data_IF_250057553357
#
_entry.id   IF_250057553357
#
_cell.length_a   1.000
_cell.length_b   1.000
_cell.length_c   1.000
_cell.angle_alpha   90.00
_cell.angle_beta   90.00
_cell.angle_gamma   90.00
#
_symmetry.space_group_name_H-M   'P 1'
#
loop_
_entity.id
_entity.type
_entity.pdbx_description
1 polymer ?
#
# COMPACT_ATOMS: atom_id res chain seq x y z
N UNK A 1 -34.08 67.58 -47.19
CA UNK A 1 -34.05 66.67 -47.86
C UNK A 1 -33.23 65.49 -47.41
N UNK A 2 -33.80 64.12 -47.07
CA UNK A 2 -32.56 63.49 -46.82
C UNK A 2 -32.69 62.40 -44.89
N UNK A 3 -33.79 62.27 -45.06
CA UNK A 3 -34.39 61.43 -43.69
C UNK A 3 -33.20 60.11 -43.71
N UNK A 4 -32.76 60.18 -41.58
CA UNK A 4 -31.84 58.92 -41.88
C UNK A 4 -32.95 58.59 -39.81
N UNK A 5 -33.27 57.33 -39.93
CA UNK A 5 -33.88 57.23 -38.70
C UNK A 5 -32.21 56.31 -37.84
N UNK A 6 -31.68 56.91 -36.70
CA UNK A 6 -31.04 55.94 -35.97
C UNK A 6 -31.63 55.54 -34.78
N UNK A 7 -31.38 54.07 -34.92
CA UNK A 7 -32.30 53.36 -33.92
C UNK A 7 -31.20 53.57 -32.60
N UNK A 8 -31.67 53.50 -31.27
CA UNK A 8 -30.73 53.60 -30.15
C UNK A 8 -31.02 52.50 -29.70
N UNK A 9 -29.91 51.60 -29.67
CA UNK A 9 -29.82 50.70 -28.82
C UNK A 9 -29.13 50.59 -27.65
N UNK A 10 -29.87 50.59 -26.51
CA UNK A 10 -29.21 50.82 -25.23
C UNK A 10 -29.07 49.08 -24.82
N UNK A 11 -27.49 49.07 -24.62
CA UNK A 11 -26.65 47.92 -24.05
C UNK A 11 -27.29 48.07 -21.70
N UNK A 12 -27.80 47.44 -21.34
CA UNK A 12 -28.39 47.58 -20.34
C UNK A 12 -26.71 46.11 -19.76
N UNK A 13 -25.68 46.62 -19.47
CA UNK A 13 -24.74 45.47 -18.70
C UNK A 13 -25.12 45.24 -17.14
N UNK A 14 -25.70 43.90 -17.15
CA UNK A 14 -26.08 43.57 -16.21
C UNK A 14 -24.61 42.78 -15.11
N UNK A 15 -23.74 43.63 -14.34
CA UNK A 15 -22.93 43.06 -13.31
C UNK A 15 -23.33 41.89 -12.88
N UNK A 16 -23.11 40.96 -12.93
CA UNK A 16 -23.45 39.39 -12.19
C UNK A 16 -22.05 39.47 -11.38
N UNK A 17 -22.52 39.57 -10.22
CA UNK A 17 -21.29 39.88 -9.40
C UNK A 17 -20.68 38.05 -8.63
N UNK A 18 -19.88 37.77 -9.47
CA UNK A 18 -19.55 36.29 -9.03
C UNK A 18 -18.67 36.39 -7.94
N UNK A 19 -19.37 35.56 -6.90
CA UNK A 19 -18.99 35.24 -5.44
C UNK A 19 -17.83 34.49 -5.77
N UNK A 20 -16.34 34.60 -6.05
CA UNK A 20 -15.86 33.47 -6.14
C UNK A 20 -15.82 32.78 -4.82
N UNK A 21 -15.60 31.38 -4.52
CA UNK A 21 -15.86 30.37 -3.81
C UNK A 21 -14.60 30.57 -3.57
N UNK A 22 -14.19 30.53 -1.84
CA UNK A 22 -12.96 30.76 -1.29
C UNK A 22 -11.85 29.16 -1.99
N UNK A 23 -10.90 29.64 -3.20
CA UNK A 23 -10.12 28.63 -3.36
C UNK A 23 -9.59 28.23 -2.31
N UNK A 24 -10.32 26.51 -2.11
CA UNK A 24 -9.55 26.05 -0.04
C UNK A 24 -8.27 25.47 -1.11
N UNK A 25 -7.07 26.56 -0.57
CA UNK A 25 -5.72 26.06 -0.32
C UNK A 25 -5.36 24.56 -0.65
N UNK A 26 -5.26 23.58 -0.84
CA UNK A 26 -4.27 22.37 -0.76
C UNK A 26 -3.54 22.33 1.03
N UNK A 27 -4.65 21.93 1.52
CA UNK A 27 -3.65 22.04 2.66
C UNK A 27 -2.09 21.22 2.50
N UNK A 28 -1.20 21.89 2.47
CA UNK A 28 0.17 21.34 2.39
C UNK A 28 0.31 20.23 4.13
N UNK A 29 -0.22 18.61 3.51
CA UNK A 29 0.31 17.62 3.97
C UNK A 29 1.15 18.04 4.65
N UNK A 30 1.51 18.42 6.32
CA UNK A 30 2.77 18.06 6.93
C UNK A 30 3.90 17.07 6.42
N UNK A 31 5.05 17.20 6.52
CA UNK A 31 5.75 16.35 5.74
C UNK A 31 5.79 15.46 6.74
N UNK A 32 6.15 13.64 6.60
CA UNK A 32 6.21 12.95 7.34
C UNK A 32 7.54 12.89 8.30
N UNK A 33 7.44 12.67 9.74
CA UNK A 33 8.36 12.44 10.83
C UNK A 33 8.72 11.01 10.78
N UNK A 34 10.01 10.79 10.32
CA UNK A 34 10.69 9.54 10.16
C UNK A 34 11.36 9.31 11.91
N UNK A 35 12.01 8.31 12.26
CA UNK A 35 11.49 7.00 11.70
C UNK A 35 10.44 6.26 11.74
N UNK A 36 9.63 5.94 11.24
CA UNK A 36 8.09 5.37 11.45
C UNK A 36 8.13 4.21 12.41
N UNK A 37 7.01 4.09 13.08
CA UNK A 37 7.22 3.39 14.25
C UNK A 37 5.60 2.24 13.77
N UNK A 38 5.50 1.27 14.78
CA UNK A 38 3.96 0.40 15.26
C UNK A 38 3.61 1.39 16.07
N UNK A 39 2.55 1.29 15.62
CA UNK A 39 1.31 1.95 16.75
C UNK A 39 1.49 1.46 17.80
N UNK A 40 0.92 1.72 19.30
CA UNK A 40 0.99 1.45 20.78
C UNK A 40 0.06 0.28 20.21
N UNK A 41 -1.25 0.28 19.58
CA UNK A 41 -1.87 -1.00 19.72
C UNK A 41 -1.90 -1.99 18.36
N UNK A 42 -0.69 -2.39 17.98
CA UNK A 42 0.06 -2.79 17.24
C UNK A 42 -0.77 -3.07 15.81
N UNK A 43 -1.37 -2.39 15.32
CA UNK A 43 -2.46 -2.21 14.31
C UNK A 43 -1.77 -1.64 12.61
N UNK A 44 -1.32 -0.62 13.18
CA UNK A 44 -0.98 0.25 12.13
C UNK A 44 0.26 0.82 12.51
N UNK A 45 1.01 1.54 11.43
CA UNK A 45 1.95 2.06 11.45
C UNK A 45 2.06 3.35 11.61
N UNK A 46 2.82 4.57 12.65
CA UNK A 46 2.55 5.76 12.34
C UNK A 46 3.62 6.48 12.38
N UNK A 47 4.52 7.98 12.03
CA UNK A 47 5.33 8.55 11.92
C UNK A 47 5.57 8.58 13.64
N UNK A 48 7.06 9.81 13.79
CA UNK A 48 7.30 9.65 14.93
C UNK A 48 6.59 10.61 16.02
N UNK A 49 5.84 11.25 15.83
CA UNK A 49 5.13 12.09 16.11
C UNK A 49 3.68 11.47 16.32
N UNK A 50 3.52 9.96 16.08
CA UNK A 50 2.39 9.41 16.47
C UNK A 50 0.88 9.59 15.69
N UNK A 51 1.04 10.31 14.06
CA UNK A 51 0.30 10.34 13.13
C UNK A 51 0.14 9.18 12.34
N UNK A 52 -0.79 8.49 12.11
CA UNK A 52 -1.34 7.58 11.19
C UNK A 52 -0.31 7.33 9.48
N UNK A 53 0.02 6.37 9.86
CA UNK A 53 0.69 6.65 8.40
C UNK A 53 -0.42 5.61 7.12
N UNK A 54 -0.39 5.59 6.57
CA UNK A 54 -1.39 4.97 5.49
C UNK A 54 0.05 4.21 4.44
N UNK A 55 0.48 3.30 4.81
CA UNK A 55 1.95 2.86 3.62
C UNK A 55 1.20 2.36 2.11
N UNK A 56 1.50 3.14 1.06
CA UNK A 56 1.23 2.88 -0.16
C UNK A 56 2.39 2.46 -0.61
N UNK A 57 2.69 1.55 -0.65
CA UNK A 57 4.39 0.70 -1.24
C UNK A 57 3.94 0.03 -2.68
N UNK A 58 5.00 0.69 -3.30
CA UNK A 58 5.24 -0.12 -5.07
C UNK A 58 6.13 -0.91 -5.08
N UNK A 59 6.73 -2.29 -5.57
CA UNK A 59 6.84 -3.59 -5.26
C UNK A 59 8.31 -3.29 -6.77
N UNK A 60 9.42 -2.64 -6.49
CA UNK A 60 10.35 -1.99 -7.45
C UNK A 60 11.55 -2.59 -7.55
N UNK A 61 11.29 -4.31 -7.52
CA UNK A 61 12.19 -5.19 -7.45
C UNK A 61 13.63 -4.80 -7.67
N UNK A 62 14.00 -4.66 -9.25
CA UNK A 62 14.93 -4.32 -10.24
C UNK A 62 15.78 -2.85 -10.17
N UNK A 63 14.72 -2.24 -9.45
CA UNK A 63 15.63 -0.92 -9.57
C UNK A 63 17.30 -0.12 -9.02
N UNK A 64 17.36 -1.25 -8.25
CA UNK A 64 19.30 -0.79 -7.72
C UNK A 64 20.31 -1.73 -9.00
N UNK A 65 19.18 -2.66 -9.74
CA UNK A 65 19.78 -3.69 -11.08
C UNK A 65 19.64 -2.75 -12.11
N UNK A 66 18.74 -2.10 -12.48
CA UNK A 66 18.60 -1.48 -13.56
C UNK A 66 18.69 -0.06 -14.11
N UNK A 67 18.21 0.80 -13.01
CA UNK A 67 18.01 2.56 -13.30
C UNK A 67 19.13 2.67 -12.66
N UNK A 68 19.73 3.85 -13.39
CA UNK A 68 20.44 4.69 -12.87
C UNK A 68 20.12 5.48 -11.92
N UNK A 69 21.14 6.55 -11.61
CA UNK A 69 20.22 8.01 -10.43
C UNK A 69 19.29 8.74 -11.10
N UNK A 70 19.23 9.20 -12.09
CA UNK A 70 18.37 9.75 -13.12
C UNK A 70 16.98 9.14 -12.97
N UNK A 71 17.22 8.35 -13.46
CA UNK A 71 16.02 7.57 -13.66
C UNK A 71 15.51 6.77 -12.69
N UNK A 72 16.13 6.76 -11.07
CA UNK A 72 15.40 6.21 -10.11
C UNK A 72 14.71 7.64 -9.49
N UNK A 73 15.18 8.68 -9.96
CA UNK A 73 14.30 9.89 -9.10
C UNK A 73 13.14 10.18 -9.83
N UNK A 74 13.37 9.81 -11.47
CA UNK A 74 12.32 9.97 -12.33
C UNK A 74 11.27 9.01 -12.08
N UNK A 75 11.46 7.54 -11.59
CA UNK A 75 10.46 6.32 -10.59
C UNK A 75 9.97 7.44 -9.55
N UNK A 76 11.25 8.16 -8.62
CA UNK A 76 10.17 8.17 -7.67
C UNK A 76 9.17 9.45 -7.50
N UNK A 77 9.72 10.64 -8.64
CA UNK A 77 8.54 11.55 -8.66
C UNK A 77 7.32 11.40 -9.24
N UNK A 78 7.31 10.25 -10.21
CA UNK A 78 6.36 9.69 -10.96
C UNK A 78 5.53 9.13 -9.56
N UNK A 79 6.30 8.05 -8.83
CA UNK A 79 5.15 7.38 -7.97
C UNK A 79 5.02 7.84 -6.73
N UNK A 80 5.42 9.06 -6.28
CA UNK A 80 4.86 10.34 -5.43
C UNK A 80 3.85 11.10 -5.64
N UNK A 81 4.14 11.38 -7.55
CA UNK A 81 3.18 11.59 -7.95
C UNK A 81 1.52 11.37 -8.10
N UNK A 82 1.43 9.80 -7.88
CA UNK A 82 0.48 9.17 -7.86
C UNK A 82 0.07 8.50 -6.17
N UNK A 83 0.59 9.47 -5.54
CA UNK A 83 0.51 9.07 -3.62
C UNK A 83 0.93 7.69 -3.42
N UNK A 84 1.84 7.08 -3.73
CA UNK A 84 2.75 6.23 -3.10
C UNK A 84 3.61 6.92 -2.46
N UNK A 85 3.84 6.48 -1.17
CA UNK A 85 4.91 6.88 -0.04
C UNK A 85 5.94 5.97 0.12
N UNK A 86 5.99 4.75 -0.33
CA UNK A 86 6.48 3.92 0.13
C UNK A 86 7.33 2.83 -1.15
N UNK A 87 8.52 2.43 -1.79
CA UNK A 87 9.08 1.30 -2.97
C UNK A 87 9.78 0.31 -2.06
N UNK A 88 9.41 -1.10 -2.34
CA UNK A 88 10.35 -1.96 -2.19
C UNK A 88 11.45 -2.42 -2.94
N UNK A 89 12.87 -2.39 -2.53
CA UNK A 89 13.64 -3.30 -3.42
C UNK A 89 14.80 -4.19 -3.13
N UNK A 90 15.32 -5.06 -4.12
CA UNK A 90 15.82 -6.12 -3.10
C UNK A 90 17.29 -5.73 -3.29
N UNK A 91 17.94 -6.00 -2.26
CA UNK A 91 19.04 -4.84 -1.97
C UNK A 91 20.27 -5.69 -2.95
N UNK A 92 20.25 -7.10 -3.19
CA UNK A 92 20.71 -7.83 -3.92
C UNK A 92 19.75 -8.01 -5.01
N UNK A 93 21.11 -8.60 -6.25
CA UNK A 93 20.08 -8.46 -7.78
C UNK A 93 19.64 -10.24 -7.79
N UNK A 94 18.37 -10.16 -8.62
CA UNK A 94 17.80 -11.17 -8.24
C UNK A 94 18.86 -12.63 -8.88
N UNK A 95 19.92 -12.66 -9.38
CA UNK A 95 20.41 -13.78 -9.36
C UNK A 95 22.21 -13.33 -9.16
N UNK A 96 22.78 -14.32 -8.37
CA UNK A 96 24.10 -14.00 -8.09
C UNK A 96 25.27 -13.37 -8.89
N UNK A 97 25.27 -14.41 -10.12
CA UNK A 97 26.12 -13.94 -11.17
C UNK A 97 25.92 -12.52 -11.93
N UNK A 98 24.75 -11.53 -11.89
CA UNK A 98 24.19 -10.22 -12.43
C UNK A 98 24.71 -9.09 -11.50
N UNK A 99 24.70 -7.88 -11.95
CA UNK A 99 25.51 -6.91 -11.38
C UNK A 99 24.24 -5.49 -11.34
N UNK A 100 24.77 -4.29 -10.43
CA UNK A 100 24.12 -3.91 -10.38
C UNK A 100 23.93 -2.57 -11.86
N UNK A 101 23.59 -1.70 -12.13
CA UNK A 101 23.45 -0.64 -12.88
C UNK A 101 24.98 0.18 -13.82
N UNK A 102 25.78 0.31 -12.96
CA UNK A 102 27.03 0.46 -12.97
C UNK A 102 27.86 -0.66 -12.98
N UNK A 103 26.99 -1.88 -13.30
CA UNK A 103 27.73 -3.18 -13.56
C UNK A 103 29.27 -3.50 -12.18
N UNK A 104 28.71 -3.58 -11.25
CA UNK A 104 29.15 -3.58 -9.84
C UNK A 104 28.93 -5.15 -9.06
N UNK A 105 29.61 -5.87 -8.65
CA UNK A 105 29.26 -7.08 -8.12
C UNK A 105 28.72 -6.57 -6.67
N UNK A 106 27.73 -7.11 -5.92
CA UNK A 106 27.79 -6.63 -4.09
C UNK A 106 29.01 -7.42 -3.35
N UNK A 107 29.60 -8.51 -3.67
CA UNK A 107 30.29 -9.09 -2.49
C UNK A 107 31.59 -8.96 -3.93
N UNK A 108 32.81 -9.00 -3.40
CA UNK A 108 33.92 -9.06 -4.08
C UNK A 108 34.72 -10.89 -3.49
N UNK A 109 35.68 -11.39 -4.52
CA UNK A 109 35.76 -12.53 -4.37
C UNK A 109 35.09 -13.67 -4.20
N UNK A 110 34.39 -14.10 -5.95
CA UNK A 110 33.45 -14.40 -5.62
C UNK A 110 32.28 -15.10 -4.64
N UNK A 111 31.51 -14.05 -4.23
CA UNK A 111 30.15 -13.56 -3.51
C UNK A 111 30.73 -13.97 -2.09
N UNK A 112 31.82 -13.45 -1.75
CA UNK A 112 32.37 -13.64 -0.25
C UNK A 112 31.40 -12.90 0.80
N UNK A 113 30.55 -12.86 1.39
CA UNK A 113 29.17 -11.80 2.30
C UNK A 113 29.91 -11.37 3.59
N UNK A 114 31.49 -11.58 3.73
CA UNK A 114 32.44 -11.26 4.50
C UNK A 114 33.20 -10.04 3.50
N UNK A 115 32.92 -9.96 2.23
CA UNK A 115 33.76 -9.06 1.65
C UNK A 115 32.66 -8.13 0.83
N UNK A 116 31.82 -7.43 1.30
CA UNK A 116 30.80 -6.65 0.47
C UNK A 116 31.59 -5.33 -0.19
N UNK A 117 30.52 -5.29 -1.65
CA UNK A 117 31.85 -4.45 -2.22
C UNK A 117 31.03 -2.86 -2.23
N UNK A 118 32.22 -1.86 -1.52
CA UNK A 118 31.54 -0.79 -1.31
C UNK A 118 30.93 -0.01 -2.50
N UNK A 119 31.38 0.36 -3.70
CA UNK A 119 31.23 0.42 -5.11
C UNK A 119 29.51 0.25 -5.57
N UNK A 120 29.25 -0.80 -5.02
CA UNK A 120 27.78 -0.99 -5.14
C UNK A 120 26.83 -0.71 -4.21
N UNK A 121 27.25 -0.71 -2.85
CA UNK A 121 26.56 -0.41 -1.50
C UNK A 121 26.24 1.21 -1.83
N UNK A 122 27.56 1.87 -2.48
CA UNK A 122 27.24 3.11 -2.47
C UNK A 122 25.93 3.74 -3.54
N UNK A 123 25.94 3.01 -4.71
CA UNK A 123 24.96 3.19 -5.31
C UNK A 123 23.18 3.00 -4.61
N UNK A 124 23.52 2.13 -3.70
CA UNK A 124 21.90 2.29 -2.53
C UNK A 124 21.61 3.37 -2.26
N UNK A 125 22.92 3.71 -1.27
CA UNK A 125 23.25 4.80 -0.81
C UNK A 125 22.62 5.73 -1.78
N UNK A 126 22.93 5.99 -2.75
CA UNK A 126 22.44 7.40 -3.59
C UNK A 126 20.88 7.33 -3.86
N UNK A 127 19.96 6.08 -3.72
CA UNK A 127 18.61 5.81 -4.41
C UNK A 127 18.11 6.11 -2.14
N UNK A 128 18.55 5.68 -1.71
CA UNK A 128 18.07 5.89 -0.24
C UNK A 128 17.93 7.83 -0.03
N UNK A 129 19.17 8.30 -0.76
CA UNK A 129 18.96 9.36 -0.03
C UNK A 129 18.16 10.42 -1.36
N UNK A 130 18.03 9.78 -2.74
CA UNK A 130 17.23 10.52 -3.37
C UNK A 130 15.48 10.06 -3.05
N UNK A 131 15.35 8.75 -2.15
CA UNK A 131 14.07 8.60 -1.53
C UNK A 131 14.04 9.77 -0.43
N UNK A 132 14.81 9.96 0.40
CA UNK A 132 14.56 10.65 1.80
C UNK A 132 14.24 12.24 1.26
N UNK A 133 14.60 12.77 0.23
CA UNK A 133 14.57 14.22 -0.43
C UNK A 133 12.93 14.62 -0.90
N UNK A 134 12.66 12.73 -1.47
CA UNK A 134 11.08 12.97 -2.24
C UNK A 134 10.13 12.62 -0.78
N UNK A 135 10.78 12.16 0.46
CA UNK A 135 9.73 11.82 1.87
C UNK A 135 9.13 10.41 0.98
N UNK A 136 9.44 9.58 1.06
CA UNK A 136 9.84 7.98 0.34
C UNK A 136 10.15 6.94 1.27
N UNK A 137 9.52 6.15 1.65
CA UNK A 137 9.93 5.38 2.60
C UNK A 137 10.95 4.11 1.35
N UNK A 138 11.81 3.81 2.03
CA UNK A 138 12.45 2.41 1.08
C UNK A 138 12.69 0.84 1.81
N UNK A 139 12.08 0.20 1.38
CA UNK A 139 12.11 -1.04 2.30
C UNK A 139 12.71 -1.97 1.16
N UNK A 140 13.94 -2.40 1.98
CA UNK A 140 15.63 -2.94 1.76
C UNK A 140 15.46 -4.37 1.98
N UNK A 141 14.72 -5.39 1.06
CA UNK A 141 14.69 -6.48 0.97
C UNK A 141 16.14 -7.17 0.72
N UNK A 142 16.62 -7.19 2.17
CA UNK A 142 18.28 -7.75 2.29
C UNK A 142 18.65 -8.86 1.41
N UNK A 143 17.61 -9.75 1.17
CA UNK A 143 18.23 -11.09 0.48
C UNK A 143 17.09 -12.14 0.22
N UNK A 144 17.18 -12.71 -1.00
CA UNK A 144 16.03 -13.41 -1.27
C UNK A 144 16.50 -14.77 -1.91
N UNK A 145 15.11 -15.91 -2.12
CA UNK A 145 15.62 -17.16 -2.25
C UNK A 145 16.60 -17.59 -2.78
N UNK A 146 16.87 -16.49 -4.23
CA UNK A 146 17.89 -17.27 -5.39
C UNK A 146 19.37 -17.05 -5.04
N UNK A 147 19.51 -16.67 -3.42
CA UNK A 147 20.98 -16.42 -3.15
C UNK A 147 21.12 -17.49 -1.94
N UNK A 148 20.24 -18.27 -1.69
CA UNK A 148 20.46 -19.39 -0.47
C UNK A 148 21.46 -20.29 -1.23
N UNK A 149 22.08 -20.65 -2.27
CA UNK A 149 23.23 -21.34 -2.68
C UNK A 149 24.65 -20.68 -1.83
N UNK A 150 24.91 -19.19 -2.42
CA UNK A 150 25.85 -18.54 -1.76
C UNK A 150 25.57 -18.46 -0.49
N UNK A 151 24.50 -18.12 0.27
CA UNK A 151 24.53 -18.17 1.82
C UNK A 151 25.01 -19.58 2.54
N UNK A 152 24.13 -20.52 2.05
CA UNK A 152 24.75 -22.16 2.60
C UNK A 152 25.80 -22.19 2.16
N UNK A 153 26.68 -21.89 1.16
CA UNK A 153 28.16 -21.94 1.01
C UNK A 153 28.98 -21.44 2.18
N UNK A 154 28.41 -20.66 3.00
CA UNK A 154 29.19 -19.65 3.86
C UNK A 154 28.97 -20.05 5.31
N UNK A 155 29.42 -19.74 6.49
CA UNK A 155 29.20 -19.63 7.32
C UNK A 155 28.05 -18.78 8.18
N UNK A 156 27.42 -19.27 9.66
CA UNK A 156 27.11 -18.44 10.45
C UNK A 156 27.29 -16.43 10.71
N UNK A 157 29.00 -17.09 11.05
CA UNK A 157 29.77 -15.60 11.37
C UNK A 157 29.42 -14.81 10.29
N UNK A 158 29.71 -15.31 8.48
CA UNK A 158 29.69 -14.89 7.46
C UNK A 158 28.34 -13.93 7.48
N UNK A 159 27.13 -14.74 7.81
CA UNK A 159 25.39 -13.99 7.28
C UNK A 159 25.07 -13.26 8.36
N UNK A 160 25.45 -12.92 9.56
CA UNK A 160 25.77 -11.76 10.77
C UNK A 160 26.64 -11.28 10.56
N UNK A 161 27.55 -11.04 9.67
CA UNK A 161 28.64 -9.98 9.20
C UNK A 161 27.97 -9.00 8.03
N UNK A 162 27.31 -9.93 7.61
CA UNK A 162 26.78 -9.03 6.16
C UNK A 162 25.46 -8.53 7.04
N UNK A 163 24.64 -9.13 7.85
CA UNK A 163 23.32 -8.43 8.33
C UNK A 163 24.25 -6.68 9.33
N UNK A 164 25.27 -7.20 10.03
CA UNK A 164 26.16 -5.82 10.44
C UNK A 164 26.32 -4.88 9.54
N UNK A 165 26.93 -5.60 8.69
CA UNK A 165 27.29 -4.51 7.67
C UNK A 165 26.60 -3.54 7.13
N UNK A 166 25.18 -3.83 6.85
CA UNK A 166 24.30 -3.61 6.24
C UNK A 166 23.50 -2.49 7.45
N UNK A 167 23.18 -3.36 8.39
CA UNK A 167 22.90 -2.09 9.60
C UNK A 167 24.06 -1.02 9.81
N UNK A 168 25.38 -1.15 9.70
CA UNK A 168 26.06 -0.01 10.32
C UNK A 168 25.84 1.12 9.20
N UNK A 169 25.59 0.97 7.54
CA UNK A 169 25.68 1.26 7.03
C UNK A 169 24.77 2.32 7.00
N UNK A 170 23.57 1.74 6.48
CA UNK A 170 22.29 2.25 6.09
C UNK A 170 21.56 2.61 7.71
N UNK A 171 21.79 2.17 8.68
CA UNK A 171 20.75 2.82 9.89
C UNK A 171 20.63 4.13 10.20
N UNK A 172 21.56 4.95 9.65
CA UNK A 172 21.74 6.36 9.82
C UNK A 172 20.34 6.92 8.82
N UNK A 173 19.86 6.08 8.17
CA UNK A 173 18.72 7.10 7.40
C UNK A 173 17.91 6.26 7.90
N UNK A 174 16.46 7.24 8.56
CA UNK A 174 15.67 7.08 9.20
C UNK A 174 14.37 6.67 8.14
N UNK A 175 14.64 6.63 6.55
CA UNK A 175 13.14 6.62 5.89
C UNK A 175 13.64 5.23 5.18
N UNK A 176 13.79 4.34 5.78
CA UNK A 176 14.00 2.58 5.39
C UNK A 176 13.12 2.06 6.29
N UNK A 177 12.78 0.60 5.83
CA UNK A 177 12.11 -0.27 6.54
C UNK A 177 13.70 -1.25 6.02
N UNK A 178 13.94 -1.91 7.13
CA UNK A 178 14.16 -3.65 6.63
C UNK A 178 13.65 -4.66 6.98
N UNK A 179 13.51 -5.49 5.62
CA UNK A 179 13.02 -6.85 4.92
C UNK A 179 13.62 -8.01 5.08
N UNK A 180 13.40 -8.88 5.72
CA UNK A 180 14.48 -10.10 5.89
C UNK A 180 13.28 -11.43 5.52
N UNK A 181 13.39 -12.15 4.72
CA UNK A 181 12.19 -12.97 4.10
C UNK A 181 12.14 -14.61 5.14
N UNK A 182 10.81 -14.50 6.04
CA UNK A 182 11.03 -16.01 6.63
C UNK A 182 11.00 -17.18 6.30
N UNK A 183 10.29 -17.48 4.70
CA UNK A 183 9.97 -18.19 3.95
C UNK A 183 11.05 -18.66 2.92
N UNK A 184 11.30 -17.46 2.51
CA UNK A 184 12.77 -17.77 1.67
C UNK A 184 14.06 -18.55 1.95
N UNK A 185 14.26 -18.75 3.10
CA UNK A 185 15.45 -18.93 3.68
C UNK A 185 15.24 -20.18 3.72
N UNK A 186 16.19 -21.49 4.18
CA UNK A 186 16.17 -22.81 3.87
C UNK A 186 16.61 -23.45 5.79
N UNK A 187 17.52 -22.16 6.23
CA UNK A 187 17.71 -22.73 8.09
C UNK A 187 17.39 -21.02 8.36
N UNK A 188 16.07 -21.44 9.95
CA UNK A 188 15.70 -20.51 10.49
C UNK A 188 16.73 -19.73 11.06
N UNK A 189 17.74 -20.11 11.69
CA UNK A 189 18.94 -19.03 11.95
C UNK A 189 19.62 -18.79 10.77
N UNK A 190 19.56 -18.75 9.61
CA UNK A 190 19.63 -17.52 8.45
C UNK A 190 19.11 -16.19 8.89
N UNK A 191 17.97 -16.30 8.75
CA UNK A 191 17.17 -15.09 8.80
C UNK A 191 17.39 -14.73 10.42
N UNK A 192 17.48 -15.26 11.65
CA UNK A 192 17.69 -14.58 12.93
C UNK A 192 18.88 -14.45 12.85
N UNK A 193 19.98 -14.83 12.80
CA UNK A 193 21.44 -14.08 12.67
C UNK A 193 21.67 -13.54 11.42
N UNK A 194 21.11 -13.25 10.43
CA UNK A 194 20.98 -11.53 9.81
C UNK A 194 20.46 -10.75 10.21
N UNK A 195 18.97 -10.59 11.09
CA UNK A 195 18.23 -10.01 11.78
C UNK A 195 18.91 -9.42 12.87
N UNK A 196 19.28 -10.33 13.49
CA UNK A 196 20.72 -10.20 14.93
C UNK A 196 21.54 -9.59 14.51
N UNK A 197 22.40 -8.86 12.95
CA UNK A 197 23.60 -8.40 12.54
C UNK A 197 22.69 -6.99 12.37
N UNK A 198 21.27 -7.18 11.79
CA UNK A 198 20.87 -5.49 11.37
C UNK A 198 21.05 -5.09 12.64
N UNK A 199 20.27 -5.80 13.80
CA UNK A 199 19.76 -4.37 14.69
C UNK A 199 21.00 -4.85 15.71
N UNK A 200 22.39 -4.90 16.02
CA UNK A 200 23.09 -4.62 16.29
C UNK A 200 23.42 -3.30 16.17
N UNK A 201 23.56 -2.66 14.68
CA UNK A 201 23.23 -1.25 14.21
C UNK A 201 22.06 -0.74 14.06
N UNK A 202 20.93 -1.18 14.10
CA UNK A 202 19.91 0.11 13.73
C UNK A 202 18.67 -0.26 14.91
N UNK A 203 19.02 0.12 15.85
CA UNK A 203 17.75 -0.14 17.15
C UNK A 203 17.17 1.07 16.53
N UNK A 204 15.54 0.46 16.89
CA UNK A 204 14.37 1.69 16.74
C UNK A 204 13.90 1.58 15.77
N UNK A 205 14.83 0.96 14.84
CA UNK A 205 13.95 0.99 12.95
C UNK A 205 13.50 -0.30 12.91
N UNK A 206 12.26 0.01 12.12
CA UNK A 206 11.19 -1.36 11.76
C UNK A 206 11.62 -2.05 11.03
N UNK A 207 11.88 -3.41 11.81
CA UNK A 207 12.14 -4.75 10.99
C UNK A 207 11.16 -5.80 10.64
N UNK A 208 10.88 -6.10 9.41
CA UNK A 208 9.71 -6.23 8.65
C UNK A 208 9.99 -7.94 8.05
N UNK A 209 9.24 -8.48 8.37
CA UNK A 209 8.97 -9.55 7.51
C UNK A 209 8.76 -10.07 6.33
N UNK A 210 9.29 -10.51 5.42
CA UNK A 210 9.03 -11.21 3.62
C UNK A 210 7.73 -12.35 3.57
N UNK A 211 6.88 -12.69 3.09
CA UNK A 211 6.56 -14.11 2.54
C UNK A 211 5.72 -13.96 1.65
N UNK A 212 6.04 -15.07 0.77
CA UNK A 212 5.64 -15.12 -1.04
C UNK A 212 3.81 -15.61 -1.04
N UNK A 213 3.70 -16.63 0.05
CA UNK A 213 2.10 -16.90 0.23
C UNK A 213 1.57 -16.62 1.43
N UNK A 214 0.23 -17.12 1.58
CA UNK A 214 -0.41 -17.69 3.02
C UNK A 214 0.40 -17.65 3.91
N UNK A 215 0.32 -16.86 5.26
CA UNK A 215 1.22 -17.07 6.06
C UNK A 215 0.15 -18.60 7.00
N UNK A 216 0.78 -19.81 6.90
CA UNK A 216 0.46 -21.11 7.64
C UNK A 216 -0.56 -20.89 8.96
N UNK A 217 -0.33 -19.75 9.60
CA UNK A 217 -0.54 -19.84 11.00
C UNK A 217 -0.73 -18.03 11.44
N UNK A 218 -1.82 -17.87 12.13
CA UNK A 218 -2.53 -16.78 12.57
C UNK A 218 -1.50 -16.06 13.70
N UNK A 219 -1.05 -17.07 15.18
CA UNK A 219 -0.06 -16.76 15.83
C UNK A 219 1.11 -17.22 15.48
N UNK A 220 1.63 -16.99 14.34
CA UNK A 220 2.94 -17.11 14.15
C UNK A 220 4.02 -16.77 15.51
N UNK A 221 4.31 -17.46 16.51
CA UNK A 221 5.33 -17.94 17.71
C UNK A 221 6.56 -18.14 16.80
N UNK A 222 6.68 -17.60 15.32
CA UNK A 222 8.35 -17.99 15.34
C UNK A 222 9.38 -17.08 16.04
N UNK A 223 10.05 -17.73 16.55
CA UNK A 223 10.93 -16.65 17.35
C UNK A 223 11.71 -15.22 16.26
N UNK A 224 10.92 -15.55 15.29
CA UNK A 224 11.48 -14.10 14.53
C UNK A 224 10.66 -13.17 14.56
N UNK A 225 11.57 -12.16 15.67
CA UNK A 225 10.96 -11.18 16.35
C UNK A 225 10.40 -9.97 14.76
N UNK A 226 9.92 -9.91 13.86
CA UNK A 226 9.14 -9.25 12.74
C UNK A 226 8.81 -8.28 13.20
N UNK A 227 8.71 -6.96 12.71
CA UNK A 227 7.78 -5.55 13.91
C UNK A 227 6.69 -5.48 13.06
N UNK A 228 6.72 -5.85 11.32
CA UNK A 228 5.82 -5.28 10.93
C UNK A 228 6.22 -6.89 9.36
N UNK A 229 4.86 -7.28 8.74
CA UNK A 229 5.06 -7.89 7.85
C UNK A 229 4.27 -7.81 5.99
N UNK A 230 5.26 -8.12 5.44
CA UNK A 230 4.92 -7.88 3.98
C UNK A 230 4.34 -8.94 3.68
N UNK A 231 3.66 -9.52 2.83
CA UNK A 231 3.36 -10.66 1.81
C UNK A 231 3.26 -10.30 0.87
N UNK A 232 4.20 -10.75 -0.46
CA UNK A 232 4.03 -10.47 -1.53
C UNK A 232 3.92 -11.29 -2.52
N UNK A 233 2.75 -11.90 -2.97
CA UNK A 233 2.58 -13.09 -3.94
C UNK A 233 3.19 -13.30 -5.10
N UNK A 234 3.80 -13.94 -5.14
CA UNK A 234 4.78 -14.24 -6.42
C UNK A 234 4.11 -14.89 -7.85
N UNK A 235 4.57 -15.10 -8.45
CA UNK A 235 4.35 -16.01 -9.85
C UNK A 235 3.39 -16.89 -9.63
N UNK A 236 3.58 -17.70 -8.74
CA UNK A 236 2.78 -19.27 -8.39
C UNK A 236 1.55 -19.51 -7.61
N UNK A 237 1.47 -18.38 -6.79
CA UNK A 237 0.44 -17.77 -6.31
C UNK A 237 -1.04 -18.22 -7.56
N UNK A 238 -1.95 -18.72 -7.39
CA UNK A 238 -3.53 -19.24 -8.15
C UNK A 238 -4.18 -17.94 -7.44
N UNK A 239 -5.48 -17.28 -8.15
CA UNK A 239 -6.33 -16.70 -8.07
C UNK A 239 -7.05 -17.36 -6.49
N UNK A 240 -7.26 -18.20 -6.13
CA UNK A 240 -7.76 -19.19 -5.59
C UNK A 240 -7.21 -19.17 -3.90
N UNK A 241 -5.43 -19.49 -4.01
CA UNK A 241 -4.70 -19.28 -3.07
C UNK A 241 -4.94 -17.54 -2.34
N UNK A 242 -4.72 -16.84 -3.46
CA UNK A 242 -4.94 -15.34 -3.17
C UNK A 242 -5.93 -15.28 -2.20
N UNK A 243 -7.83 -16.03 -2.72
CA UNK A 243 -8.67 -15.19 -2.09
C UNK A 243 -9.06 -16.04 -0.90
N UNK A 244 -8.16 -17.17 -0.89
CA UNK A 244 -7.59 -17.71 0.69
C UNK A 244 -7.05 -16.95 1.49
N UNK A 245 -6.19 -15.90 0.86
CA UNK A 245 -5.33 -15.30 2.05
C UNK A 245 -6.26 -14.25 2.48
N UNK A 246 -6.85 -13.58 1.60
CA UNK A 246 -7.41 -12.49 1.75
C UNK A 246 -9.04 -12.53 3.07
N UNK A 247 -8.90 -13.84 3.05
CA UNK A 247 -10.23 -14.74 3.71
C UNK A 247 -9.85 -15.13 5.41
N UNK A 248 -7.95 -15.66 5.26
CA UNK A 248 -7.43 -15.70 6.14
C UNK A 248 -7.24 -14.64 7.10
N UNK A 249 -6.66 -13.30 6.15
CA UNK A 249 -6.86 -12.17 6.84
C UNK A 249 -7.57 -11.36 7.81
N UNK A 250 -9.07 -11.91 6.78
CA UNK A 250 -10.23 -11.11 7.36
C UNK A 250 -10.57 -11.85 8.94
N UNK A 251 -10.32 -13.26 9.24
CA UNK A 251 -10.39 -13.72 10.21
C UNK A 251 -9.32 -13.92 11.23
N UNK A 252 -8.43 -13.61 10.80
CA UNK A 252 -7.10 -13.67 11.45
C UNK A 252 -6.73 -11.72 12.01
N UNK A 253 -7.24 -10.80 11.52
CA UNK A 253 -6.86 -9.23 11.76
C UNK A 253 -7.36 -8.67 13.42
N UNK A 254 -8.57 -9.66 13.88
CA UNK A 254 -8.52 -9.29 15.23
C UNK A 254 -7.68 -9.78 16.08
N UNK A 255 -7.18 -10.70 16.05
CA UNK A 255 -6.07 -11.44 16.43
C UNK A 255 -4.60 -10.89 16.57
N UNK A 256 -4.42 -10.37 15.23
CA UNK A 256 -3.28 -10.32 15.08
C UNK A 256 -2.46 -8.47 15.35
N UNK A 257 -1.40 -8.86 16.51
CA UNK A 257 -0.99 -7.47 16.97
C UNK A 257 0.16 -7.42 16.32
N UNK A 258 0.14 -7.75 14.86
CA UNK A 258 1.62 -6.90 14.17
C UNK A 258 1.04 -6.65 12.61
N UNK A 259 1.12 -5.25 12.34
CA UNK A 259 0.74 -4.88 10.92
C UNK A 259 1.15 -5.75 10.03
N UNK A 260 0.69 -5.71 8.83
CA UNK A 260 0.90 -6.33 7.48
C UNK A 260 0.17 -5.38 6.54
N UNK A 261 1.25 -5.22 4.79
CA UNK A 261 0.69 -5.44 4.14
C UNK A 261 0.41 -6.42 3.27
N UNK A 262 -0.39 -6.27 2.24
CA UNK A 262 -0.60 -7.38 0.93
C UNK A 262 -0.46 -6.46 -0.23
N UNK A 263 0.57 -7.03 -1.33
CA UNK A 263 0.57 -6.82 -2.62
C UNK A 263 -0.81 -7.93 -3.53
N UNK A 264 -1.70 -6.79 -4.50
CA UNK A 264 -2.07 -7.63 -5.59
C UNK A 264 -0.84 -8.84 -5.87
N UNK A 265 -2.41 -10.10 -6.25
CA UNK A 265 -1.24 -11.01 -7.06
C UNK A 265 -0.56 -10.41 -8.14
N UNK A 266 0.53 -11.73 -8.39
CA UNK A 266 0.77 -11.27 -9.67
C UNK A 266 -0.08 -12.24 -11.19
N UNK A 267 -0.26 -11.58 -11.75
CA UNK A 267 -1.53 -12.08 -12.82
C UNK A 267 -1.11 -12.70 -14.43
N UNK A 268 -1.08 -13.02 -15.42
CA UNK A 268 -0.49 -13.49 -16.37
C UNK A 268 -1.01 -12.12 -17.57
N UNK A 269 0.19 -11.76 -18.90
CA UNK A 269 0.16 -11.01 -19.43
C UNK A 269 -0.53 -11.09 -20.25
N UNK A 270 -1.72 -12.10 -20.22
CA UNK A 270 -2.85 -11.79 -21.29
C UNK A 270 -4.42 -11.11 -20.96
N UNK A 271 -4.37 -11.00 -19.66
CA UNK A 271 -5.31 -9.56 -19.13
C UNK A 271 -4.59 -8.22 -19.26
N UNK A 272 -5.44 -7.36 -20.48
CA UNK A 272 -4.94 -6.02 -20.93
C UNK A 272 -5.44 -5.12 -20.15
N UNK A 273 -6.87 -4.71 -19.30
CA UNK A 273 -6.65 -4.02 -18.38
C UNK A 273 -6.73 -4.62 -16.71
N UNK A 274 -5.73 -4.52 -15.56
CA UNK A 274 -6.19 -5.10 -14.65
C UNK A 274 -6.42 -4.07 -13.36
N UNK A 275 -7.00 -3.21 -13.81
CA UNK A 275 -7.21 -2.17 -12.58
C UNK A 275 -8.76 -2.20 -11.82
N UNK A 276 -9.88 -3.08 -12.23
CA UNK A 276 -10.72 -3.49 -11.57
C UNK A 276 -10.17 -4.39 -10.49
N UNK A 277 -9.77 -5.59 -10.67
CA UNK A 277 -9.01 -6.69 -9.71
C UNK A 277 -7.78 -6.27 -8.88
N UNK A 278 -6.65 -5.33 -9.32
CA UNK A 278 -6.18 -4.76 -8.57
C UNK A 278 -7.68 -3.84 -7.29
N UNK A 279 -7.88 -2.97 -7.96
CA UNK A 279 -8.55 -2.19 -6.96
C UNK A 279 -9.52 -3.05 -6.19
N UNK A 280 -10.34 -4.06 -6.20
CA UNK A 280 -10.62 -5.09 -5.33
C UNK A 280 -9.34 -5.32 -4.27
N UNK A 281 -8.68 -5.81 -4.97
CA UNK A 281 -7.66 -6.39 -3.90
C UNK A 281 -6.78 -5.18 -3.19
N UNK A 282 -6.70 -3.90 -3.50
CA UNK A 282 -6.08 -2.64 -2.69
C UNK A 282 -7.40 -2.76 -1.58
N UNK A 283 -8.76 -2.65 -1.98
CA UNK A 283 -10.10 -2.27 -0.87
C UNK A 283 -9.85 -3.59 0.20
N UNK A 284 -9.82 -4.85 -0.22
CA UNK A 284 -9.94 -6.18 0.25
C UNK A 284 -8.72 -6.32 1.17
N UNK A 285 -7.67 -5.77 1.03
CA UNK A 285 -6.34 -5.21 1.73
C UNK A 285 -6.53 -4.81 3.02
N UNK A 286 -7.24 -3.27 2.80
CA UNK A 286 -7.64 -2.43 4.32
C UNK A 286 -8.56 -3.32 4.80
N UNK A 287 -9.74 -3.81 4.03
CA UNK A 287 -10.91 -4.12 4.68
C UNK A 287 -10.49 -5.15 5.85
N UNK A 288 -9.08 -5.92 5.59
CA UNK A 288 -8.71 -6.93 6.65
C UNK A 288 -7.33 -6.58 7.11
N UNK A 289 -8.07 -4.79 7.42
CA UNK A 289 -7.00 -4.08 8.86
C UNK A 289 -5.46 -4.30 8.30
N UNK A 290 -4.88 -4.56 7.45
CA UNK A 290 -3.73 -3.81 6.38
C UNK A 290 -3.45 -2.68 7.26
N UNK A 291 -2.41 -2.66 7.10
CA UNK A 291 -1.42 -0.82 7.52
C UNK A 291 -1.18 -0.41 6.39
N UNK A 292 -2.04 -0.72 5.17
CA UNK A 292 -1.85 0.11 3.73
C UNK A 292 -1.97 -1.38 2.80
N UNK A 293 -1.31 -0.90 2.10
CA UNK A 293 -1.38 -1.72 0.60
C UNK A 293 0.16 -1.50 -0.22
N UNK A 294 0.04 -3.08 -0.99
CA UNK A 294 1.53 -2.98 -2.03
C UNK A 294 0.77 -3.36 -3.66
N UNK A 295 1.28 -2.18 -3.78
CA UNK A 295 1.52 -2.40 -5.63
C UNK A 295 1.93 -3.33 -6.03
N UNK A 296 1.97 -4.34 -7.12
CA UNK A 296 2.88 -5.08 -8.03
C UNK A 296 2.30 -4.56 -9.26
N UNK A 297 3.15 -4.20 -9.95
CA UNK A 297 3.02 -4.29 -11.66
C UNK A 297 4.07 -4.66 -12.58
N UNK A 298 3.62 -4.38 -13.93
CA UNK A 298 4.90 -5.09 -14.88
C UNK A 298 5.77 -4.19 -15.05
N UNK A 299 6.49 -3.17 -13.88
CA UNK A 299 7.30 -2.99 -13.78
C UNK A 299 8.11 -2.80 -12.84
N UNK A 300 7.95 -3.86 -11.99
CA UNK A 300 8.38 -4.56 -10.64
C UNK A 300 10.17 -4.57 -11.33
N UNK A 301 10.67 -5.21 -12.24
CA UNK A 301 11.63 -5.65 -13.27
C UNK A 301 12.04 -4.84 -13.85
N UNK A 302 11.49 -3.13 -14.29
CA UNK A 302 12.08 -2.43 -14.94
C UNK A 302 12.65 -2.76 -16.46
N UNK A 303 11.67 -3.69 -17.49
CA UNK A 303 11.95 -3.89 -18.97
C UNK A 303 11.68 -2.31 -19.25
N UNK A 304 12.37 -2.17 -20.50
CA UNK A 304 12.27 -0.98 -21.59
C UNK A 304 11.08 -0.26 -21.62
N UNK A 305 10.02 -0.66 -21.65
CA UNK A 305 8.58 0.02 -21.45
C UNK A 305 7.90 0.38 -19.72
N UNK A 306 9.22 0.16 -18.99
CA UNK A 306 8.56 0.35 -17.71
C UNK A 306 8.33 2.21 -17.64
N UNK A 307 8.82 3.21 -18.47
CA UNK A 307 8.19 4.64 -18.49
C UNK A 307 6.92 4.47 -19.22
N UNK A 308 6.23 4.02 -19.97
CA UNK A 308 5.33 3.69 -20.58
C UNK A 308 4.12 3.40 -19.46
N UNK A 309 4.70 1.94 -18.67
CA UNK A 309 3.97 1.21 -18.16
C UNK A 309 3.42 1.92 -16.34
N UNK A 310 4.57 2.57 -16.32
CA UNK A 310 4.26 3.18 -14.62
C UNK A 310 2.66 3.47 -14.21
N UNK A 311 1.96 4.49 -15.10
CA UNK A 311 0.88 5.31 -14.91
C UNK A 311 0.05 4.12 -15.56
N UNK A 312 -0.09 2.84 -15.82
CA UNK A 312 -0.76 1.44 -15.85
C UNK A 312 -1.21 0.46 -14.80
N UNK A 313 -1.64 -0.55 -14.58
CA UNK A 313 -1.56 -1.23 -14.16
C UNK A 313 -2.29 -1.29 -12.62
N UNK A 314 -3.27 -0.47 -12.96
CA UNK A 314 -3.72 -0.09 -11.32
C UNK A 314 -3.69 1.17 -10.71
N UNK A 315 -1.79 1.64 -11.02
CA UNK A 315 -1.41 2.53 -10.81
C UNK A 315 -2.09 4.14 -10.96
N UNK A 316 -3.17 4.00 -12.09
CA UNK A 316 -4.06 5.13 -12.23
C UNK A 316 -4.98 5.78 -11.19
N UNK A 317 -5.11 4.44 -10.21
CA UNK A 317 -6.38 4.73 -9.21
C UNK A 317 -6.03 4.56 -7.51
N UNK A 318 -4.64 4.65 -7.47
CA UNK A 318 -3.78 4.80 -6.44
C UNK A 318 -4.48 6.30 -5.48
N UNK A 319 -3.52 6.98 -6.08
CA UNK A 319 -4.36 8.19 -5.68
C UNK A 319 -5.99 8.60 -5.20
N UNK A 320 -6.95 7.79 -5.74
CA UNK A 320 -8.00 8.12 -5.37
C UNK A 320 -8.72 6.75 -4.13
N UNK A 321 -7.68 6.17 -4.23
CA UNK A 321 -7.26 5.42 -2.85
C UNK A 321 -7.23 5.86 -1.70
N UNK A 322 -5.51 6.02 -2.11
CA UNK A 322 -5.33 7.37 -0.74
C UNK A 322 -6.21 8.06 -0.28
N UNK A 323 -6.75 8.89 -1.23
CA UNK A 323 -7.90 10.36 -1.16
C UNK A 323 -9.04 9.79 -0.09
N UNK A 324 -9.58 8.72 -0.33
CA UNK A 324 -11.17 8.04 -0.23
C UNK A 324 -10.53 7.48 1.14
N UNK A 325 -8.96 6.99 2.11
CA UNK A 325 -9.10 6.53 3.22
C UNK A 325 -8.41 7.73 3.85
N UNK A 326 -7.55 8.55 3.56
CA UNK A 326 -7.51 9.66 4.24
C UNK A 326 -8.79 10.65 4.71
N UNK A 327 -9.64 10.25 4.03
CA UNK A 327 -10.98 10.98 4.35
C UNK A 327 -11.93 10.39 5.35
N UNK A 328 -11.27 9.08 6.11
CA UNK A 328 -12.24 8.19 7.20
C UNK A 328 -10.69 7.89 8.01
N UNK A 329 -11.03 7.81 9.11
CA UNK A 329 -10.45 6.94 10.44
C UNK A 329 -10.08 5.53 10.17
N UNK A 330 -9.49 5.52 9.22
CA UNK A 330 -8.82 4.27 8.50
C UNK A 330 -8.55 3.29 9.49
N UNK A 331 -7.50 3.92 10.13
CA UNK A 331 -6.57 3.37 11.26
C UNK A 331 -7.34 2.63 12.77
N UNK A 332 -8.66 3.17 12.22
CA UNK A 332 -9.27 2.59 13.86
C UNK A 332 -10.66 1.65 13.10
N UNK A 333 -10.70 1.57 11.88
CA UNK A 333 -11.63 0.78 11.35
C UNK A 333 -11.27 -0.68 11.51
N UNK A 334 -12.04 -1.94 12.01
CA UNK A 334 -11.51 -3.25 11.97
C UNK A 334 -12.88 -3.72 11.36
N UNK A 335 -12.15 -5.27 10.89
CA UNK A 335 -13.00 -6.06 9.68
C UNK A 335 -14.41 -6.48 10.62
N UNK A 336 -15.34 -6.18 10.26
CA UNK A 336 -17.02 -6.51 10.80
C UNK A 336 -17.60 -7.64 10.67
N UNK A 337 -17.94 -8.32 11.26
CA UNK A 337 -19.46 -9.50 10.99
C UNK A 337 -19.93 -8.65 10.11
N UNK A 338 -20.61 -9.62 8.78
CA UNK A 338 -21.19 -8.51 7.61
C UNK A 338 -23.07 -8.39 7.75
N UNK A 339 -23.41 -8.94 9.40
CA UNK A 339 -24.55 -8.35 9.35
C UNK A 339 -25.20 -7.13 9.48
N UNK A 340 -24.15 -6.47 8.93
CA UNK A 340 -25.07 -4.54 8.36
C UNK A 340 -25.81 -4.98 7.27
N UNK A 341 -25.65 -6.56 6.87
CA UNK A 341 -26.16 -6.72 5.22
C UNK A 341 -27.09 -7.98 5.37
N UNK A 342 -28.27 -7.83 4.88
CA UNK A 342 -29.30 -9.06 5.36
C UNK A 342 -29.00 -9.75 4.09
N UNK A 343 -28.60 -9.54 2.78
CA UNK A 343 -28.68 -10.70 2.24
C UNK A 343 -27.37 -11.60 2.10
N UNK A 344 -27.64 -13.19 2.16
CA UNK A 344 -26.38 -14.22 2.04
C UNK A 344 -25.17 -14.26 1.05
N UNK A 345 -25.72 -13.79 -0.22
CA UNK A 345 -24.98 -12.86 -1.46
C UNK A 345 -24.04 -11.99 -0.90
N UNK A 346 -24.76 -11.05 -0.39
CA UNK A 346 -24.39 -9.58 -0.20
C UNK A 346 -23.10 -9.83 0.62
N UNK A 347 -23.67 -10.74 2.01
CA UNK A 347 -22.54 -11.14 2.88
C UNK A 347 -21.31 -11.68 2.55
N UNK A 348 -21.66 -12.64 1.64
CA UNK A 348 -20.28 -13.23 0.99
C UNK A 348 -19.41 -12.53 0.29
N UNK A 349 -20.02 -11.28 -1.04
CA UNK A 349 -19.21 -10.81 -1.67
C UNK A 349 -18.89 -9.22 -1.08
N UNK A 350 -19.56 -8.35 -0.52
CA UNK A 350 -19.20 -7.21 0.11
C UNK A 350 -18.37 -7.19 1.47
N UNK A 351 -17.07 -6.59 1.62
CA UNK A 351 -15.81 -6.66 2.41
C UNK A 351 -16.60 -5.34 3.33
N UNK A 352 -17.02 -4.98 4.66
CA UNK A 352 -17.51 -4.39 5.54
C UNK A 352 -15.89 -3.88 6.64
N UNK A 353 -16.04 -3.02 6.64
CA UNK A 353 -15.35 -2.71 8.20
C UNK A 353 -16.01 -1.76 8.92
N UNK A 354 -16.04 -1.21 10.06
CA UNK A 354 -16.50 -0.63 10.92
C UNK A 354 -15.52 -0.46 12.23
N UNK A 355 -15.95 1.15 12.71
CA UNK A 355 -14.90 1.76 13.55
C UNK A 355 -15.72 0.71 15.03
N UNK A 356 -14.58 0.19 16.42
CA UNK A 356 -15.33 -0.35 17.51
C UNK A 356 -16.71 0.14 17.93
N UNK A 357 -16.47 1.33 18.09
CA UNK A 357 -17.60 2.53 18.73
C UNK A 357 -18.52 1.83 18.22
N UNK A 358 -18.94 1.13 16.67
CA UNK A 358 -19.95 0.80 15.77
C UNK A 358 -20.60 2.37 15.47
N UNK A 359 -20.04 3.21 15.30
CA UNK A 359 -20.55 4.49 14.47
C UNK A 359 -20.33 4.64 13.05
N UNK A 360 -19.87 3.82 12.55
CA UNK A 360 -19.31 4.20 11.21
C UNK A 360 -18.98 3.07 10.88
N UNK A 361 -19.24 2.60 9.36
CA UNK A 361 -19.12 1.95 8.66
C UNK A 361 -18.58 2.01 7.05
N UNK A 362 -17.57 0.87 6.55
CA UNK A 362 -17.36 1.73 4.86
C UNK A 362 -17.47 0.09 4.49
N UNK A 363 -18.11 0.16 3.32
CA UNK A 363 -18.54 -1.56 2.72
C UNK A 363 -17.55 -1.10 0.96
N UNK A 364 -17.27 -2.08 1.05
CA UNK A 364 -16.85 -1.90 -0.66
C UNK A 364 -18.03 -3.00 -1.08
N UNK A 365 -18.29 -2.57 -2.49
CA UNK A 365 -19.28 -3.34 -3.00
C UNK A 365 -18.67 -3.56 -4.26
N UNK A 366 -18.32 -4.84 -4.69
CA UNK A 366 -17.21 -5.19 -6.08
C UNK A 366 -17.97 -5.05 -7.39
N UNK A 367 -19.60 -5.36 -7.40
CA UNK A 367 -20.26 -4.99 -8.49
C UNK A 367 -21.52 -4.13 -7.97
N UNK A 368 -22.03 -3.69 -9.12
CA UNK A 368 -22.66 -2.73 -8.83
C UNK A 368 -24.13 -2.96 -8.93
N UNK A 369 -24.63 -2.74 -7.52
CA UNK A 369 -26.55 -3.44 -7.20
C UNK A 369 -26.40 -2.43 -6.15
N UNK A 370 -27.98 -2.77 -6.06
CA UNK A 370 -28.39 -2.67 -4.57
C UNK A 370 -28.45 -3.54 -3.69
N UNK A 371 -28.22 -2.74 -1.99
CA UNK A 371 -27.59 -3.75 -1.41
C UNK A 371 -28.75 -3.15 -0.16
N UNK A 372 -29.36 -4.14 0.74
CA UNK A 372 -30.58 -4.24 1.67
C UNK A 372 -29.18 -3.91 3.14
N UNK A 373 -29.62 -2.76 3.64
CA UNK A 373 -28.74 -2.50 5.02
C UNK A 373 -29.73 -3.06 6.32
N UNK A 374 -29.27 -3.59 7.65
CA UNK A 374 -29.39 -3.81 8.78
C UNK A 374 -29.01 -2.68 9.39
N UNK A 375 -29.85 -1.64 10.16
CA UNK A 375 -29.09 -0.69 10.47
C UNK A 375 -29.01 -1.28 12.10
N UNK A 376 -29.85 -1.71 12.57
CA UNK A 376 -29.67 -1.52 14.24
C UNK A 376 -28.71 -2.92 14.89
N UNK A 377 -27.52 -3.51 13.55
CA UNK A 377 -26.31 -3.32 13.83
C UNK A 377 -25.15 -2.29 14.28
N UNK A 378 -25.48 -0.79 14.18
CA UNK A 378 -24.71 0.14 14.25
C UNK A 378 -25.71 1.18 15.56
N UNK A 379 -24.62 1.41 16.21
CA UNK A 379 -24.72 2.70 17.70
C UNK A 379 -24.87 3.90 17.02
N UNK A 380 -26.53 4.61 16.79
CA UNK A 380 -26.79 5.63 16.98
C UNK A 380 -28.60 5.32 16.52
N UNK A 381 -29.07 6.55 16.08
CA UNK A 381 -30.58 6.74 15.69
C UNK A 381 -30.70 7.35 14.40
N UNK A 382 -29.82 8.29 14.46
CA UNK A 382 -29.97 8.63 12.64
C UNK A 382 -28.66 8.44 12.28
N UNK A 383 -28.60 8.12 10.58
CA UNK A 383 -27.47 7.82 9.92
C UNK A 383 -27.58 8.82 8.88
N UNK A 384 -26.16 8.88 8.67
CA UNK A 384 -25.97 9.76 6.67
C UNK A 384 -25.13 8.44 6.58
N UNK A 385 -25.56 8.54 5.04
CA UNK A 385 -24.72 7.22 3.65
C UNK A 385 -24.13 8.85 2.59
N UNK A 386 -22.92 7.63 2.39
CA UNK A 386 -21.72 8.36 1.47
C UNK A 386 -22.00 7.38 0.64
N UNK A 387 -21.96 8.01 -0.79
CA UNK A 387 -21.00 6.78 -1.87
C UNK A 387 -20.22 7.34 -2.50
N UNK A 388 -19.02 6.71 -2.79
CA UNK A 388 -17.67 6.87 -3.68
C UNK A 388 -17.67 6.23 -4.53
N UNK A 389 -17.47 6.84 -5.65
CA UNK A 389 -16.63 5.81 -7.13
C UNK A 389 -14.78 5.29 -7.01
N UNK A 390 -14.26 4.57 -6.26
CA UNK A 390 -13.32 4.18 -6.18
C UNK A 390 -12.54 4.15 -7.34
N UNK A 391 -12.79 4.62 -8.45
CA UNK A 391 -12.27 5.02 -10.05
C UNK A 391 -11.48 6.48 -10.17
N UNK A 392 -12.52 7.26 -9.48
CA UNK A 392 -12.61 8.61 -9.72
C UNK A 392 -12.67 9.47 -8.30
N UNK A 393 -12.97 8.83 -7.24
CA UNK A 393 -12.95 9.62 -6.32
C UNK A 393 -14.22 10.53 -5.75
N UNK A 394 -14.86 10.40 -6.96
CA UNK A 394 -16.45 11.27 -6.50
C UNK A 394 -17.11 10.88 -5.97
N UNK A 395 -17.36 12.12 -5.15
CA UNK A 395 -18.29 11.46 -3.65
C UNK A 395 -20.02 12.06 -3.90
N UNK A 396 -20.84 10.75 -3.65
CA UNK A 396 -22.42 11.19 -3.63
C UNK A 396 -23.12 11.69 -2.79
N UNK A 397 -24.21 11.75 -1.95
CA UNK A 397 -24.89 12.19 -0.65
C UNK A 397 -25.43 10.81 -1.43
N UNK A 398 -25.54 9.98 -0.14
CA UNK A 398 -26.32 8.75 0.09
C UNK A 398 -27.73 8.77 0.87
N UNK A 399 -28.03 9.62 1.22
CA UNK A 399 -29.24 9.80 2.21
C UNK A 399 -28.86 9.81 4.12
N UNK A 400 -29.90 10.06 4.43
CA UNK A 400 -30.13 10.18 5.62
C UNK A 400 -31.42 8.69 6.62
N UNK A 401 -30.90 8.23 7.12
CA UNK A 401 -32.12 7.13 7.66
C UNK A 401 -31.76 7.28 9.18
N UNK A 402 -33.25 5.90 9.69
CA UNK A 402 -32.67 5.84 11.27
C UNK A 402 -32.91 4.54 11.40
N UNK A 403 -32.78 4.22 12.56
CA UNK A 403 -32.31 2.60 12.55
C UNK A 403 -33.09 1.50 12.34
N UNK A 404 -34.42 2.27 12.66
CA UNK A 404 -35.54 1.58 12.36
C UNK A 404 -35.76 0.87 10.67
N UNK A 405 -35.35 1.95 10.07
CA UNK A 405 -35.37 1.70 8.56
C UNK A 405 -34.51 0.45 8.11
N UNK A 406 -35.04 -0.10 7.32
CA UNK A 406 -34.40 -1.16 6.17
C UNK A 406 -33.88 -0.70 4.91
N UNK A 407 -33.40 0.02 4.81
CA UNK A 407 -33.19 0.97 3.49
C UNK A 407 -32.58 -0.47 2.72
N UNK A 408 -33.02 0.26 1.30
CA UNK A 408 -32.17 -0.70 0.19
C UNK A 408 -31.31 0.86 -0.43
N UNK A 409 -30.35 1.20 -0.84
CA UNK A 409 -29.45 1.27 -0.71
C UNK A 409 -28.77 1.16 -2.12
N UNK A 410 -29.03 2.51 -3.36
CA UNK A 410 -28.41 1.57 -4.28
C UNK A 410 -27.40 3.14 -4.98
N UNK A 411 -26.38 1.81 -5.62
CA UNK A 411 -25.41 3.27 -5.94
C UNK A 411 -25.79 4.16 -6.80
N UNK A 412 -25.12 5.38 -7.03
CA UNK A 412 -25.21 6.65 -8.13
C UNK A 412 -25.79 6.09 -9.33
N UNK A 413 -25.11 5.51 -9.96
CA UNK A 413 -24.98 5.00 -11.21
C UNK A 413 -24.78 3.57 -11.11
N UNK A 414 -25.50 3.12 -12.01
CA UNK A 414 -25.73 0.98 -12.51
C UNK A 414 -24.85 0.19 -13.35
N UNK A 415 -23.73 1.38 -13.60
CA UNK A 415 -22.89 -0.05 -14.73
C UNK A 415 -22.20 -0.99 -14.57
N UNK A 416 -22.15 -1.73 -15.68
CA UNK A 416 -21.65 -3.25 -15.59
C UNK A 416 -20.12 -3.03 -15.26
N UNK A 417 -19.76 -4.19 -13.90
CA UNK A 417 -18.25 -4.02 -13.93
C UNK A 417 -17.67 -2.62 -12.74
N UNK A 418 -18.83 -1.75 -12.46
CA UNK A 418 -18.48 -0.54 -11.94
C UNK A 418 -18.15 -1.23 -10.30
N UNK A 419 -17.60 -0.76 -9.77
CA UNK A 419 -17.22 -1.04 -7.86
C UNK A 419 -17.91 -0.17 -7.15
N UNK A 420 -18.20 0.02 -6.07
CA UNK A 420 -18.40 1.20 -5.34
C UNK A 420 -17.96 0.94 -3.73
N UNK A 421 -17.79 2.35 -3.12
CA UNK A 421 -17.93 2.77 -1.43
C UNK A 421 -18.80 3.16 -1.16
N UNK A 422 -19.45 2.29 -0.10
CA UNK A 422 -20.30 3.13 0.76
C UNK A 422 -20.28 3.54 2.10
N UNK A 423 -19.87 4.77 2.72
CA UNK A 423 -20.11 4.79 3.93
C UNK A 423 -21.10 5.34 4.10
N UNK A 424 -21.28 4.48 5.72
CA UNK A 424 -22.62 4.97 6.72
C UNK A 424 -22.22 5.13 8.10
N UNK A 425 -22.97 6.00 8.78
CA UNK A 425 -22.42 6.40 10.03
C UNK A 425 -23.16 7.09 10.51
N UNK A 426 -23.27 7.30 11.56
CA UNK A 426 -24.20 7.78 12.91
C UNK A 426 -24.09 9.63 12.59
N UNK A 427 -24.88 10.64 12.32
CA UNK A 427 -25.24 11.48 12.57
C UNK A 427 -24.94 12.15 13.84
N UNK A 428 -24.00 12.94 14.19
CA UNK A 428 -23.59 13.57 15.49
C UNK A 428 -24.22 15.12 15.27
#
# INVERSE_FOLDING_TARGET
MKLACNFIFSFLLIIQSVIAKPRVKPSLQADVKFPLKISPNGRHITDSNGVPFLMVADVAWQLLRKLGPVESAQYMDMRKSQSFNTFLVQVLPALPNQRNYAKVSPFLENNDLTKPNKPYFDHLEKVILAAKERQLVVGLVISRKSWNAVFDAQSEDAWKSYGAYVGKRFAKYSNIIWIVSEEEYQNTSQFRLITDGIRSESDGQILASLNTCSPTNINDNSPNRSDLKFIIPDSTVTPTEYAALANWQKNSAEAALRPFLIANSEFPKEITDQSVLIRNQAYQSILSSAAGFCHMSTIKNFNPTWKVNITKDGAEYIHELVKILKGIPWEYMQPDTPDLLADSLDKAEIGVVSLSNKRMSMLYIPTSRSVKLDLSHLNGTEFGAVWYSPRTGRRWDGGLYKTSDAPVVQPPDTQPGWDWILLIGTKQ
#
